data_IF_706044235640
#
_entry.id   IF_706044235640
#
_cell.length_a   1.000
_cell.length_b   1.000
_cell.length_c   1.000
_cell.angle_alpha   90.00
_cell.angle_beta   90.00
_cell.angle_gamma   90.00
#
_symmetry.space_group_name_H-M   'P 1'
#
loop_
_entity.id
_entity.type
_entity.pdbx_description
1 polymer ?
#
# COMPACT_ATOMS: atom_id res chain seq x y z
N UNK A 1 -72.98 -4.50 66.15
CA UNK A 1 -72.14 -3.73 64.94
C UNK A 1 -70.87 -3.50 65.82
N UNK A 2 -70.39 -3.71 66.36
CA UNK A 2 -68.85 -3.58 66.22
C UNK A 2 -67.71 -4.39 65.79
N UNK A 3 -68.66 -6.07 65.62
CA UNK A 3 -67.39 -6.73 64.67
C UNK A 3 -67.19 -6.59 63.95
N UNK A 4 -68.02 -5.89 62.91
CA UNK A 4 -68.25 -5.11 61.44
C UNK A 4 -67.25 -4.40 61.57
N UNK A 5 -67.42 -3.41 61.88
CA UNK A 5 -66.23 -1.94 62.49
C UNK A 5 -65.18 -2.85 62.41
N UNK A 6 -64.73 -3.53 63.55
CA UNK A 6 -63.50 -4.61 63.79
C UNK A 6 -62.72 -4.97 61.96
N UNK A 7 -63.86 -6.49 61.41
CA UNK A 7 -63.63 -6.57 60.50
C UNK A 7 -63.07 -5.67 59.47
N UNK A 8 -63.95 -4.30 59.15
CA UNK A 8 -63.73 -3.78 57.99
C UNK A 8 -62.48 -2.77 58.17
N UNK A 9 -61.92 -2.73 59.66
CA UNK A 9 -60.49 -1.76 60.18
C UNK A 9 -59.29 -3.50 59.90
N UNK A 10 -59.78 -4.46 60.18
CA UNK A 10 -58.29 -5.49 59.33
C UNK A 10 -58.67 -5.71 57.83
N UNK A 11 -59.61 -5.52 57.19
CA UNK A 11 -59.51 -5.73 56.06
C UNK A 11 -58.82 -4.41 55.16
N UNK A 12 -58.96 -2.86 55.27
CA UNK A 12 -58.66 -1.86 55.48
C UNK A 12 -57.28 -2.30 55.64
N UNK A 13 -56.12 -2.30 56.35
CA UNK A 13 -54.85 -3.03 57.23
C UNK A 13 -54.30 -3.61 55.99
N UNK A 14 -55.03 -4.93 55.65
CA UNK A 14 -54.64 -5.60 54.94
C UNK A 14 -54.48 -5.35 53.53
N UNK A 15 -55.56 -4.89 53.18
CA UNK A 15 -55.51 -4.43 51.69
C UNK A 15 -54.47 -3.03 51.27
N UNK A 16 -53.92 -1.85 52.48
CA UNK A 16 -53.28 -1.27 52.31
C UNK A 16 -51.84 -1.90 52.63
N UNK A 17 -51.57 -2.77 53.28
CA UNK A 17 -50.07 -3.60 53.48
C UNK A 17 -49.81 -4.17 52.18
N UNK A 18 -50.84 -4.92 52.09
CA UNK A 18 -50.65 -5.87 50.49
C UNK A 18 -50.88 -4.69 49.07
N UNK A 19 -51.05 -3.36 49.41
CA UNK A 19 -50.50 -2.48 48.46
C UNK A 19 -49.10 -1.96 48.61
N UNK A 20 -49.00 -1.88 49.60
CA UNK A 20 -48.03 -1.18 50.02
C UNK A 20 -46.78 -2.43 49.61
N UNK A 21 -46.93 -3.80 49.93
CA UNK A 21 -46.06 -4.95 49.50
C UNK A 21 -45.41 -4.94 48.06
N UNK A 22 -46.73 -4.39 47.09
CA UNK A 22 -46.47 -4.49 45.51
C UNK A 22 -46.08 -3.38 45.49
N UNK A 23 -46.19 -2.29 45.96
CA UNK A 23 -45.36 -0.97 45.67
C UNK A 23 -43.95 -1.16 45.65
N UNK A 24 -43.43 -1.54 47.39
CA UNK A 24 -42.23 -1.81 47.34
C UNK A 24 -41.68 -3.13 46.06
N UNK A 25 -42.23 -4.05 46.39
CA UNK A 25 -42.01 -5.43 45.47
C UNK A 25 -41.51 -4.83 43.62
N UNK A 26 -42.75 -4.18 43.42
CA UNK A 26 -42.48 -3.22 42.06
C UNK A 26 -41.30 -2.08 41.64
N UNK A 27 -40.82 -1.79 42.75
CA UNK A 27 -39.92 -0.51 42.61
C UNK A 27 -38.75 -1.08 42.85
N UNK A 28 -38.34 -2.09 43.92
CA UNK A 28 -37.33 -3.09 43.89
C UNK A 28 -37.31 -3.87 42.15
N UNK A 29 -38.02 -3.91 41.83
CA UNK A 29 -38.06 -5.04 40.33
C UNK A 29 -37.81 -3.81 39.51
N UNK A 30 -38.29 -2.67 39.54
CA UNK A 30 -37.83 -2.15 38.11
C UNK A 30 -36.44 -1.35 38.36
N UNK A 31 -35.75 -1.19 40.26
CA UNK A 31 -34.52 -1.32 39.87
C UNK A 31 -33.58 -2.49 39.48
N UNK A 32 -34.27 -3.13 39.74
CA UNK A 32 -33.31 -4.65 39.31
C UNK A 32 -33.11 -4.46 37.84
N UNK A 33 -34.41 -4.27 37.02
CA UNK A 33 -33.91 -4.22 35.47
C UNK A 33 -33.69 -3.29 34.74
N UNK A 34 -33.59 -1.96 35.45
CA UNK A 34 -32.66 -0.66 34.81
C UNK A 34 -31.25 -1.39 35.17
N UNK A 35 -30.79 -1.74 36.44
CA UNK A 35 -29.61 -2.11 36.55
C UNK A 35 -28.76 -3.19 35.40
N UNK A 36 -29.94 -3.97 35.18
CA UNK A 36 -29.47 -5.26 34.35
C UNK A 36 -29.57 -4.67 32.66
N UNK A 37 -30.52 -3.62 32.65
CA UNK A 37 -30.59 -3.17 31.16
C UNK A 37 -29.18 -2.20 30.80
N UNK A 38 -29.09 -1.79 31.98
CA UNK A 38 -27.59 -0.87 31.81
C UNK A 38 -26.03 -1.65 31.75
N UNK A 39 -25.93 -2.94 32.61
CA UNK A 39 -25.15 -3.94 32.22
C UNK A 39 -24.99 -4.76 31.15
N UNK A 40 -26.17 -4.49 30.28
CA UNK A 40 -26.15 -5.44 29.29
C UNK A 40 -25.98 -4.32 28.48
N UNK A 41 -26.46 -2.86 28.57
CA UNK A 41 -25.75 -1.70 27.49
C UNK A 41 -24.11 -1.84 27.31
N UNK A 42 -23.72 -1.60 28.84
CA UNK A 42 -22.05 -1.78 29.01
C UNK A 42 -21.64 -2.51 28.20
N UNK A 43 -21.99 -3.99 28.36
CA UNK A 43 -21.27 -5.15 27.76
C UNK A 43 -21.48 -5.16 26.25
N UNK A 44 -22.52 -4.67 25.92
CA UNK A 44 -22.38 -4.88 24.36
C UNK A 44 -21.71 -3.72 23.57
N UNK A 45 -21.11 -2.65 24.52
CA UNK A 45 -20.67 -1.37 23.85
C UNK A 45 -19.44 -2.39 24.19
N UNK A 46 -18.94 -2.66 24.93
CA UNK A 46 -17.41 -3.13 25.18
C UNK A 46 -17.16 -4.19 23.88
N UNK A 47 -18.17 -5.52 24.08
CA UNK A 47 -17.82 -5.87 22.54
C UNK A 47 -17.99 -5.51 20.81
N UNK A 48 -18.92 -4.08 20.95
CA UNK A 48 -18.70 -3.47 19.99
C UNK A 48 -17.43 -2.88 19.83
N UNK A 49 -16.88 -2.66 20.91
CA UNK A 49 -16.12 -2.42 20.52
C UNK A 49 -14.54 -2.93 20.43
N UNK A 50 -14.46 -3.52 20.97
CA UNK A 50 -13.74 -5.01 20.58
C UNK A 50 -13.99 -5.40 19.15
N UNK A 51 -14.98 -5.56 18.78
CA UNK A 51 -14.62 -5.74 17.18
C UNK A 51 -14.24 -4.88 16.20
N UNK A 52 -14.65 -3.49 16.83
CA UNK A 52 -14.41 -2.54 15.95
C UNK A 52 -12.76 -2.07 15.99
N UNK A 53 -11.73 -2.65 17.09
CA UNK A 53 -10.64 -2.73 17.30
C UNK A 53 -10.03 -4.14 16.45
N UNK A 54 -10.67 -4.99 16.35
CA UNK A 54 -10.41 -6.14 15.29
C UNK A 54 -10.12 -5.48 14.26
N UNK A 55 -11.32 -5.34 13.50
CA UNK A 55 -11.54 -4.80 12.33
C UNK A 55 -10.69 -3.89 11.97
N UNK A 56 -10.26 -2.74 12.37
CA UNK A 56 -9.35 -2.05 12.36
C UNK A 56 -8.07 -2.19 12.51
N UNK A 57 -7.32 -3.27 13.15
CA UNK A 57 -6.22 -3.80 13.61
C UNK A 57 -5.93 -4.56 12.46
N UNK A 58 -6.75 -5.18 11.70
CA UNK A 58 -6.94 -6.25 10.38
C UNK A 58 -6.62 -5.29 9.31
N UNK A 59 -7.15 -4.46 9.06
CA UNK A 59 -7.10 -3.16 8.15
C UNK A 59 -5.80 -2.65 7.80
N UNK A 60 -5.30 -2.00 9.15
CA UNK A 60 -4.39 -1.55 9.39
C UNK A 60 -3.14 -2.51 8.69
N UNK A 61 -3.00 -4.28 9.25
CA UNK A 61 -1.71 -5.41 8.65
C UNK A 61 -2.28 -4.98 7.11
N UNK A 62 -3.46 -5.27 6.75
CA UNK A 62 -3.42 -5.32 5.23
C UNK A 62 -2.63 -4.24 4.61
N UNK A 63 -3.16 -2.90 5.17
CA UNK A 63 -2.86 -1.61 4.42
C UNK A 63 -1.21 -1.20 4.30
N UNK A 64 -0.69 -2.04 5.35
CA UNK A 64 1.10 -2.11 5.54
C UNK A 64 1.69 -3.51 5.03
N UNK A 65 1.03 -4.34 4.22
CA UNK A 65 1.48 -5.17 3.59
C UNK A 65 1.55 -4.59 2.26
N UNK A 66 0.68 -4.19 1.54
CA UNK A 66 -0.22 -3.87 0.79
C UNK A 66 0.96 -2.21 -0.09
N UNK A 67 1.23 -1.23 0.75
CA UNK A 67 2.18 -0.76 1.11
C UNK A 67 3.93 -0.98 0.71
N UNK A 68 4.03 -1.88 1.17
CA UNK A 68 5.18 -2.60 0.97
C UNK A 68 5.50 -3.41 -0.39
N UNK A 69 4.37 -4.04 -0.77
CA UNK A 69 4.44 -4.53 -1.85
C UNK A 69 4.38 -3.17 -3.00
N UNK A 70 3.98 -2.27 -2.67
CA UNK A 70 3.78 -0.87 -3.37
C UNK A 70 5.09 -0.26 -3.65
N UNK A 71 6.02 -0.22 -3.39
CA UNK A 71 7.37 0.65 -2.90
C UNK A 71 7.93 -0.48 -3.82
N UNK A 72 7.79 -1.82 -3.99
CA UNK A 72 8.85 -2.52 -5.12
C UNK A 72 7.89 -2.72 -6.54
N UNK A 73 6.77 -2.48 -6.35
CA UNK A 73 6.41 -2.06 -7.66
C UNK A 73 6.48 -1.07 -8.08
N UNK A 74 6.52 0.32 -7.54
CA UNK A 74 6.53 1.65 -8.59
C UNK A 74 7.82 1.81 -8.25
N UNK A 75 8.99 0.94 -8.04
CA UNK A 75 10.35 0.89 -8.79
C UNK A 75 10.15 0.23 -10.25
N UNK A 76 9.66 -0.74 -10.31
CA UNK A 76 9.87 -2.35 -11.73
C UNK A 76 8.73 -1.67 -12.55
N UNK A 77 7.29 -1.33 -11.91
CA UNK A 77 6.59 -1.05 -13.14
C UNK A 77 5.96 0.14 -12.90
N UNK A 78 6.12 0.81 -14.15
CA UNK A 78 5.94 2.11 -14.49
C UNK A 78 3.95 2.78 -14.21
N UNK A 79 3.24 1.60 -14.63
CA UNK A 79 1.71 1.95 -14.80
C UNK A 79 1.21 2.17 -13.52
N UNK A 80 1.74 0.65 -12.09
CA UNK A 80 2.23 1.15 -10.96
C UNK A 80 2.03 2.44 -9.69
N UNK A 81 2.84 3.12 -10.58
CA UNK A 81 2.99 4.04 -10.02
C UNK A 81 2.09 5.52 -9.87
N UNK A 82 0.92 5.28 -10.89
CA UNK A 82 0.10 6.17 -10.63
C UNK A 82 -1.09 6.04 -9.55
N UNK A 83 -1.24 4.54 -8.73
CA UNK A 83 -1.95 4.12 -7.87
C UNK A 83 -1.61 4.81 -6.55
N UNK A 84 -1.78 6.04 -6.57
CA UNK A 84 -1.63 7.00 -5.24
C UNK A 84 -2.31 6.82 -4.16
N UNK A 85 -3.23 5.80 -4.14
CA UNK A 85 -4.46 5.44 -3.01
C UNK A 85 -3.99 4.79 -1.30
N UNK A 86 -2.94 3.98 -1.68
CA UNK A 86 -2.71 3.37 -0.49
C UNK A 86 -1.80 4.12 0.71
N UNK A 87 -1.51 5.60 0.35
CA UNK A 87 -1.08 6.29 1.56
C UNK A 87 -2.02 6.81 1.78
N UNK A 88 -3.44 7.52 0.97
CA UNK A 88 -4.11 7.69 2.23
C UNK A 88 -5.18 6.53 2.78
N UNK A 89 -4.76 5.72 2.26
CA UNK A 89 -5.35 4.23 2.68
C UNK A 89 -5.15 3.91 4.25
N UNK A 90 -4.14 3.83 4.11
CA UNK A 90 -3.12 3.73 5.47
C UNK A 90 -2.68 4.85 6.47
N UNK A 91 -3.29 6.05 5.97
CA UNK A 91 -3.61 7.25 7.08
C UNK A 91 -4.75 7.04 7.15
N UNK A 92 -5.91 6.30 6.62
CA UNK A 92 -6.90 6.39 7.17
C UNK A 92 -7.19 5.31 8.30
N UNK A 93 -6.56 4.27 8.20
CA UNK A 93 -6.46 3.22 8.87
C UNK A 93 -5.82 3.37 10.29
N UNK A 94 -4.81 4.51 10.18
CA UNK A 94 -4.28 5.29 11.39
C UNK A 94 -5.13 6.11 12.16
N UNK A 95 -5.64 7.06 11.53
CA UNK A 95 -6.42 8.05 12.18
C UNK A 95 -7.40 6.90 12.50
N UNK A 96 -8.22 5.96 12.25
CA UNK A 96 -9.21 5.13 13.08
C UNK A 96 -8.31 4.33 14.12
N UNK A 97 -7.51 4.09 14.20
CA UNK A 97 -6.77 2.93 15.31
C UNK A 97 -6.47 4.19 16.57
N UNK A 98 -6.15 5.67 16.58
CA UNK A 98 -5.87 6.80 17.23
C UNK A 98 -7.59 7.14 18.14
N UNK A 99 -8.86 6.97 17.11
CA UNK A 99 -9.94 6.99 17.68
C UNK A 99 -10.27 5.73 18.37
N UNK A 100 -9.61 4.61 18.40
CA UNK A 100 -10.11 3.66 19.47
C UNK A 100 -9.31 2.63 19.97
N UNK A 101 -8.18 2.72 20.26
CA UNK A 101 -6.85 2.22 20.73
C UNK A 101 -6.34 3.14 21.81
N UNK A 102 -5.73 2.40 22.74
CA UNK A 102 -4.78 3.58 23.60
C UNK A 102 -3.92 4.64 23.01
N UNK A 103 -3.61 5.02 23.88
CA UNK A 103 -2.28 6.03 23.92
C UNK A 103 -1.00 6.03 23.09
N UNK A 104 -0.85 4.78 23.89
CA UNK A 104 0.43 3.88 23.55
C UNK A 104 0.13 3.19 22.18
N UNK A 105 -0.37 2.41 21.58
CA UNK A 105 -0.79 1.86 20.40
C UNK A 105 -1.09 3.59 19.37
N UNK A 106 -1.56 4.33 19.96
CA UNK A 106 -1.66 5.38 18.77
C UNK A 106 -0.22 5.86 18.53
N UNK A 107 0.53 6.69 19.44
CA UNK A 107 1.92 6.70 19.38
C UNK A 107 2.81 6.07 18.50
N UNK A 108 2.78 4.29 18.82
CA UNK A 108 3.22 3.70 17.97
C UNK A 108 2.90 4.09 16.50
N UNK A 109 2.10 3.47 16.10
CA UNK A 109 1.00 4.05 14.74
C UNK A 109 1.64 4.87 13.88
N UNK A 110 1.54 6.70 15.14
CA UNK A 110 1.90 7.09 14.42
C UNK A 110 3.41 7.33 14.09
N UNK A 111 4.55 6.79 14.96
CA UNK A 111 5.44 6.95 14.50
C UNK A 111 5.80 5.95 12.92
N UNK A 112 4.71 5.08 13.07
CA UNK A 112 4.99 4.21 11.86
C UNK A 112 4.50 5.02 10.84
N UNK A 113 3.53 5.92 10.58
CA UNK A 113 3.03 6.80 9.74
C UNK A 113 4.15 7.64 9.37
N UNK A 114 5.05 8.11 10.33
CA UNK A 114 6.25 8.90 10.10
C UNK A 114 7.57 8.51 9.12
N UNK A 115 7.49 7.29 9.82
CA UNK A 115 8.49 6.53 8.73
C UNK A 115 7.82 6.18 7.03
N UNK A 116 7.04 5.62 7.31
CA UNK A 116 5.88 5.20 5.65
C UNK A 116 6.46 6.86 4.87
N UNK A 117 5.90 7.57 5.69
CA UNK A 117 5.77 8.77 4.54
C UNK A 117 7.33 9.12 4.14
N UNK A 118 8.15 9.15 5.52
CA UNK A 118 9.29 9.04 4.78
C UNK A 118 10.23 8.78 3.67
N UNK A 119 9.90 6.63 3.09
CA UNK A 119 9.77 5.99 2.64
C UNK A 119 9.66 6.44 1.52
N UNK A 120 8.21 7.01 1.82
CA UNK A 120 7.49 6.87 0.37
C UNK A 120 7.71 8.33 -0.16
N UNK A 121 8.69 9.27 0.45
CA UNK A 121 8.99 10.87 -0.16
C UNK A 121 10.54 10.50 -0.76
N UNK A 122 11.12 9.35 -0.33
CA UNK A 122 12.71 9.02 -0.39
C UNK A 122 12.69 8.11 -2.04
N UNK A 123 11.69 7.41 -1.75
CA UNK A 123 11.57 6.49 -3.17
C UNK A 123 10.97 7.64 -4.07
N UNK A 124 9.95 8.51 -3.88
CA UNK A 124 9.74 9.43 -5.26
C UNK A 124 10.81 10.08 -5.71
N UNK A 125 11.50 10.42 -4.72
CA UNK A 125 12.75 11.25 -4.98
C UNK A 125 14.08 10.70 -5.58
N UNK A 126 14.20 9.18 -5.51
CA UNK A 126 14.81 8.26 -6.23
C UNK A 126 14.62 7.91 -7.36
N UNK A 127 12.89 7.90 -7.66
CA UNK A 127 12.21 7.43 -8.97
C UNK A 127 12.59 8.68 -10.16
N UNK A 128 13.20 10.21 -10.23
CA UNK A 128 13.00 10.94 -10.62
C UNK A 128 14.38 10.35 -12.05
N UNK A 129 15.03 9.95 -11.72
CA UNK A 129 16.11 9.75 -12.80
C UNK A 129 15.51 8.05 -13.71
N UNK A 130 15.28 7.12 -13.15
CA UNK A 130 14.78 6.13 -13.89
C UNK A 130 13.17 7.00 -15.03
N UNK A 131 12.41 7.76 -14.12
CA UNK A 131 11.29 8.36 -15.08
C UNK A 131 12.10 8.82 -16.09
N UNK A 132 13.38 9.53 -16.10
CA UNK A 132 13.77 10.43 -17.18
C UNK A 132 14.10 9.80 -18.05
N UNK A 133 15.06 8.52 -17.97
CA UNK A 133 15.87 7.50 -18.48
C UNK A 133 14.40 7.06 -19.59
N UNK A 134 13.49 6.30 -18.95
CA UNK A 134 12.17 5.87 -19.61
C UNK A 134 11.67 6.64 -20.43
N UNK A 135 11.53 8.09 -20.04
CA UNK A 135 11.32 9.05 -21.31
C UNK A 135 12.26 9.02 -22.55
N UNK A 136 13.50 8.99 -22.37
CA UNK A 136 14.61 9.31 -22.88
C UNK A 136 13.85 8.08 -23.74
N UNK A 137 13.89 6.94 -24.04
CA UNK A 137 13.80 5.72 -24.47
C UNK A 137 12.68 5.58 -25.08
N UNK A 138 11.60 6.17 -24.44
CA UNK A 138 10.17 6.14 -25.36
C UNK A 138 10.35 6.72 -26.56
N UNK A 139 11.28 7.74 -26.18
CA UNK A 139 11.44 8.94 -27.37
C UNK A 139 12.29 8.48 -28.53
N UNK A 140 13.59 7.65 -27.88
CA UNK A 140 14.49 6.88 -28.82
C UNK A 140 13.72 5.84 -29.68
N UNK A 141 12.67 5.08 -29.30
CA UNK A 141 12.24 3.97 -29.86
C UNK A 141 11.13 4.98 -31.12
N UNK A 142 10.58 5.89 -30.71
CA UNK A 142 9.55 6.94 -31.92
C UNK A 142 10.25 7.36 -32.45
N UNK A 143 11.37 7.48 -32.56
CA UNK A 143 12.54 8.42 -33.40
C UNK A 143 13.62 7.14 -34.22
N UNK A 144 13.64 6.10 -33.96
CA UNK A 144 14.29 4.51 -34.32
C UNK A 144 12.92 4.22 -35.08
N UNK A 145 11.55 3.97 -35.01
CA UNK A 145 10.80 3.87 -35.73
C UNK A 145 10.42 4.45 -36.95
N UNK A 146 10.77 5.80 -36.62
CA UNK A 146 10.38 6.47 -38.08
C UNK A 146 11.59 6.54 -38.81
N UNK A 147 12.75 6.63 -38.25
CA UNK A 147 14.04 6.48 -39.47
C UNK A 147 14.15 5.27 -40.40
N UNK A 148 13.44 3.87 -39.60
CA UNK A 148 13.21 2.84 -40.17
C UNK A 148 12.46 2.68 -41.00
N UNK A 149 11.17 3.48 -40.93
CA UNK A 149 10.68 3.48 -42.25
C UNK A 149 10.78 4.26 -43.29
N UNK A 150 11.55 5.46 -42.96
CA UNK A 150 12.52 6.33 -43.61
C UNK A 150 13.68 5.41 -45.19
N UNK A 151 14.03 4.66 -43.94
CA UNK A 151 14.86 3.44 -44.89
C UNK A 151 14.24 2.96 -45.23
N UNK A 152 13.35 1.93 -45.37
CA UNK A 152 12.31 1.11 -45.90
C UNK A 152 11.80 1.36 -47.00
N UNK A 153 11.35 2.46 -46.76
CA UNK A 153 11.01 3.59 -48.30
C UNK A 153 12.37 3.96 -49.58
N UNK A 154 13.47 4.04 -48.35
CA UNK A 154 14.36 4.39 -49.31
C UNK A 154 14.73 2.79 -50.29
N UNK A 155 15.14 2.22 -49.45
CA UNK A 155 14.97 0.72 -49.83
C UNK A 155 14.57 0.26 -50.69
N UNK A 156 12.74 0.57 -51.13
CA UNK A 156 11.87 0.17 -52.27
C UNK A 156 12.26 1.12 -53.47
N UNK A 157 12.41 2.71 -53.22
CA UNK A 157 12.72 3.20 -53.99
C UNK A 157 14.05 2.83 -54.95
N UNK A 158 15.04 2.75 -53.94
CA UNK A 158 16.15 1.83 -54.90
C UNK A 158 16.01 0.52 -55.69
N UNK A 159 14.79 -0.80 -55.31
CA UNK A 159 14.88 -1.66 -56.28
C UNK A 159 13.82 -1.05 -57.60
N UNK A 160 13.04 -0.14 -57.26
CA UNK A 160 12.29 -0.03 -58.57
C UNK A 160 13.33 0.90 -59.37
N UNK A 161 13.96 1.51 -59.57
CA UNK A 161 14.94 1.44 -60.77
C UNK A 161 15.22 1.21 -61.56
N UNK A 162 14.46 0.91 -62.43
CA UNK A 162 14.96 -0.33 -63.58
C UNK A 162 15.49 0.46 -64.74
N UNK A 163 16.79 -0.11 -64.83
CA UNK A 163 17.71 0.15 -65.86
C UNK A 163 17.22 0.49 -67.14
N UNK A 164 16.97 1.66 -67.42
CA UNK A 164 17.34 1.73 -69.55
C UNK A 164 17.80 2.32 -69.78
N UNK A 165 18.86 2.40 -70.71
CA UNK A 165 19.76 3.16 -71.35
C UNK A 165 20.32 4.49 -71.70
N UNK A 166 19.26 5.34 -71.98
CA UNK A 166 19.21 6.38 -72.30
C UNK A 166 19.85 7.51 -71.01
N UNK A 167 20.27 7.30 -70.19
CA UNK A 167 20.79 8.84 -68.98
C UNK A 167 21.47 7.97 -68.01
N UNK A 168 22.27 6.93 -68.43
CA UNK A 168 23.37 6.62 -67.20
C UNK A 168 23.92 7.03 -65.82
N UNK A 169 24.51 7.96 -66.81
CA UNK A 169 25.41 8.78 -65.48
C UNK A 169 24.48 9.87 -64.56
N UNK A 170 23.51 10.47 -64.78
CA UNK A 170 22.70 11.07 -64.32
C UNK A 170 21.55 10.15 -63.10
N UNK A 171 21.59 8.92 -63.96
CA UNK A 171 21.00 7.69 -63.01
C UNK A 171 21.66 7.57 -61.73
N UNK A 172 23.33 6.80 -62.12
CA UNK A 172 24.00 7.12 -61.30
C UNK A 172 24.74 7.89 -60.30
N UNK A 173 24.49 8.99 -60.51
CA UNK A 173 24.94 10.33 -59.58
C UNK A 173 23.31 10.20 -58.56
N UNK A 174 22.28 10.21 -59.11
CA UNK A 174 21.13 9.81 -58.05
C UNK A 174 21.55 8.60 -57.25
N UNK A 175 21.59 7.61 -58.01
CA UNK A 175 21.91 6.10 -56.72
C UNK A 175 22.93 6.35 -55.70
N UNK A 176 23.86 6.97 -56.05
CA UNK A 176 25.01 7.37 -55.36
C UNK A 176 24.56 8.39 -54.17
N UNK A 177 23.89 9.53 -54.06
CA UNK A 177 23.22 10.36 -53.66
C UNK A 177 22.44 10.05 -52.83
N UNK A 178 22.02 8.71 -52.88
CA UNK A 178 21.00 7.73 -52.79
C UNK A 178 21.54 7.08 -51.55
N UNK A 179 22.07 5.96 -51.85
CA UNK A 179 22.81 5.32 -51.25
C UNK A 179 23.27 6.03 -50.03
N UNK A 180 24.29 7.04 -50.07
CA UNK A 180 24.76 7.96 -49.11
C UNK A 180 23.78 8.06 -48.02
N UNK A 181 22.62 8.54 -48.39
CA UNK A 181 21.31 8.85 -47.45
C UNK A 181 21.20 7.78 -46.57
N UNK A 182 20.82 6.64 -47.12
CA UNK A 182 20.22 5.27 -46.76
C UNK A 182 21.77 4.79 -45.70
N UNK A 183 23.13 4.68 -46.03
CA UNK A 183 24.10 4.69 -45.18
C UNK A 183 24.38 5.61 -43.79
N UNK A 184 23.70 7.14 -44.05
CA UNK A 184 23.91 7.78 -43.23
C UNK A 184 22.27 7.62 -41.94
N UNK A 185 21.35 7.43 -42.82
CA UNK A 185 20.34 7.01 -41.93
C UNK A 185 20.30 5.80 -41.06
N UNK A 186 21.22 4.30 -41.33
CA UNK A 186 21.38 3.47 -41.21
C UNK A 186 22.48 3.78 -39.67
N UNK A 187 23.61 4.51 -39.95
CA UNK A 187 24.39 4.72 -38.92
C UNK A 187 23.47 5.78 -37.65
N UNK A 188 22.97 6.44 -37.74
CA UNK A 188 21.69 7.21 -36.90
C UNK A 188 20.71 6.01 -36.36
N UNK A 189 20.28 5.23 -36.83
CA UNK A 189 19.78 4.26 -36.20
C UNK A 189 20.28 3.08 -35.35
N UNK A 190 21.49 2.58 -36.02
CA UNK A 190 22.37 2.04 -35.00
C UNK A 190 22.95 2.63 -33.56
N UNK A 191 23.54 4.05 -33.82
CA UNK A 191 24.18 4.75 -32.90
C UNK A 191 22.68 4.89 -31.53
N UNK A 192 21.54 5.13 -32.41
CA UNK A 192 19.88 5.49 -31.52
C UNK A 192 19.31 4.11 -30.83
N UNK A 193 20.04 3.02 -31.38
CA UNK A 193 20.04 1.64 -30.62
C UNK A 193 20.89 1.17 -29.54
N UNK A 194 22.02 1.43 -30.10
CA UNK A 194 23.30 1.39 -29.12
C UNK A 194 22.86 2.39 -27.84
N UNK A 195 21.88 4.04 -27.99
CA UNK A 195 21.90 4.72 -26.57
C UNK A 195 20.58 4.62 -26.19
N UNK A 196 19.97 3.55 -26.66
CA UNK A 196 18.58 3.12 -25.91
C UNK A 196 19.25 1.63 -25.19
N UNK A 197 20.11 0.78 -25.56
CA UNK A 197 20.34 -0.05 -24.87
C UNK A 197 21.17 -0.14 -23.42
N UNK A 198 22.32 1.14 -24.00
CA UNK A 198 22.71 1.82 -22.94
C UNK A 198 21.90 2.75 -21.68
N UNK A 199 20.60 3.25 -22.11
CA UNK A 199 19.50 3.37 -21.08
C UNK A 199 19.42 2.22 -20.66
N UNK A 200 18.71 1.21 -21.10
CA UNK A 200 17.95 -0.15 -20.06
C UNK A 200 19.11 0.05 -19.58
N UNK A 201 20.07 -0.82 -19.65
CA UNK A 201 21.22 -0.86 -18.57
C UNK A 201 21.26 -0.16 -17.66
N UNK A 202 21.19 1.47 -17.44
CA UNK A 202 21.26 2.36 -16.76
C UNK A 202 20.10 2.32 -16.12
N UNK A 203 18.76 2.13 -16.59
CA UNK A 203 17.31 2.45 -15.37
C UNK A 203 17.74 0.77 -14.76
N UNK A 204 18.24 -0.48 -15.38
CA UNK A 204 18.48 -1.54 -14.48
C UNK A 204 19.14 -1.29 -13.11
N UNK A 205 20.50 -0.83 -13.40
CA UNK A 205 21.65 -0.40 -12.21
C UNK A 205 20.66 0.57 -11.36
N UNK A 206 20.05 1.78 -11.43
CA UNK A 206 19.29 2.86 -10.67
C UNK A 206 18.38 1.65 -9.91
N UNK A 207 17.37 0.77 -10.90
CA UNK A 207 16.48 0.03 -10.07
C UNK A 207 16.85 -0.51 -9.28
N UNK A 208 18.18 -1.60 -9.54
CA UNK A 208 19.00 -2.55 -8.53
C UNK A 208 19.01 -1.09 -7.12
N UNK A 209 20.36 -0.23 -7.61
CA UNK A 209 20.20 0.74 -6.04
C UNK A 209 18.78 1.22 -6.01
N UNK A 210 18.09 1.36 -6.37
CA UNK A 210 16.65 2.47 -5.68
C UNK A 210 16.26 1.14 -4.92
N UNK A 211 16.33 -0.02 -4.86
CA UNK A 211 15.77 -1.22 -4.27
C UNK A 211 15.98 -1.36 -2.73
N UNK A 212 17.84 -1.23 -3.28
CA UNK A 212 18.57 -1.46 -2.06
C UNK A 212 18.28 -0.55 -1.03
N UNK A 213 18.49 0.90 -1.50
CA UNK A 213 18.17 1.47 -0.37
C UNK A 213 16.72 2.04 0.25
N UNK A 214 15.77 1.51 -0.95
CA UNK A 214 14.22 1.25 0.04
C UNK A 214 14.35 0.01 1.07
N UNK A 215 15.27 -1.08 0.90
CA UNK A 215 15.12 -2.08 2.17
C UNK A 215 16.14 -1.88 3.36
N UNK A 216 16.60 -0.83 2.67
CA UNK A 216 17.50 -0.38 3.96
C UNK A 216 16.70 0.88 4.93
N UNK A 217 16.15 1.82 3.79
CA UNK A 217 15.47 2.77 4.29
C UNK A 217 13.61 2.02 5.46
N UNK A 218 13.36 1.02 4.85
CA UNK A 218 12.19 0.01 5.86
C UNK A 218 12.74 -0.72 6.99
N UNK A 219 14.28 -0.52 7.03
CA UNK A 219 14.46 -1.77 7.99
C UNK A 219 13.85 -0.86 10.05
N UNK A 220 13.86 0.40 9.96
CA UNK A 220 13.53 1.20 11.42
C UNK A 220 11.66 1.04 11.56
N UNK A 221 11.14 0.27 10.26
CA UNK A 221 9.66 0.78 10.26
C UNK A 221 9.58 -0.76 11.60
N UNK A 222 10.29 -2.17 11.23
CA UNK A 222 10.42 -3.13 11.67
C UNK A 222 10.24 -2.89 13.11
N UNK A 223 11.09 -2.59 13.99
CA UNK A 223 10.82 -2.96 15.79
C UNK A 223 9.81 -1.89 15.98
N UNK A 224 9.35 -0.98 15.04
CA UNK A 224 7.48 -0.56 15.67
C UNK A 224 6.36 -0.99 15.26
N UNK A 225 6.71 -2.03 13.93
CA UNK A 225 5.58 -3.06 13.23
C UNK A 225 5.95 -3.89 14.51
N UNK A 226 6.33 -4.83 15.17
CA UNK A 226 6.72 -5.88 15.93
C UNK A 226 6.06 -5.47 17.09
N UNK A 227 6.21 -3.94 18.06
CA UNK A 227 5.99 -3.12 18.96
C UNK A 227 4.30 -3.11 19.23
N UNK A 228 3.88 -2.51 18.26
CA UNK A 228 3.13 -2.08 17.38
C UNK A 228 1.82 -3.49 17.66
N UNK A 229 2.16 -4.78 16.79
CA UNK A 229 1.27 -5.77 17.06
C UNK A 229 1.62 -6.64 18.36
N UNK A 230 2.49 -6.45 18.79
CA UNK A 230 2.36 -6.82 20.16
C UNK A 230 1.55 -6.11 21.34
N UNK A 231 1.39 -4.78 21.10
CA UNK A 231 0.62 -3.96 21.92
C UNK A 231 -1.05 -4.19 21.52
N UNK A 232 -1.28 -4.51 20.19
CA UNK A 232 -2.69 -4.63 19.85
C UNK A 232 -2.60 -6.09 20.23
N UNK A 233 -1.84 -7.09 19.91
CA UNK A 233 -2.38 -8.25 20.90
C UNK A 233 -2.90 -8.57 22.27
N UNK A 234 -2.14 -7.39 22.75
CA UNK A 234 -2.33 -7.25 24.61
C UNK A 234 -3.60 -6.86 24.33
N UNK A 235 -3.99 -5.59 23.54
CA UNK A 235 -5.12 -4.97 23.89
C UNK A 235 -6.14 -5.61 23.30
N UNK A 236 -6.09 -6.66 22.68
CA UNK A 236 -7.01 -8.24 22.14
C UNK A 236 -7.70 -8.77 23.50
N UNK A 237 -6.07 -9.07 24.44
CA UNK A 237 -6.64 -10.09 25.25
C UNK A 237 -5.81 -11.08 25.06
N UNK A 238 -5.35 -11.34 23.89
CA UNK A 238 -3.99 -12.30 23.42
C UNK A 238 -2.59 -12.54 24.16
N UNK A 239 -2.64 -13.46 25.23
CA UNK A 239 -1.78 -13.56 26.27
C UNK A 239 -0.71 -14.66 25.50
N UNK A 240 0.61 -14.32 25.18
CA UNK A 240 1.88 -14.96 25.07
C UNK A 240 1.91 -16.10 25.15
N UNK A 241 2.13 -17.12 24.23
CA UNK A 241 2.79 -18.18 23.60
C UNK A 241 3.75 -17.87 22.47
N UNK A 242 3.47 -17.00 21.55
CA UNK A 242 4.35 -16.35 20.66
C UNK A 242 4.63 -14.99 20.73
N UNK A 243 5.71 -14.47 21.37
CA UNK A 243 6.26 -13.32 21.37
C UNK A 243 6.42 -13.07 20.11
N UNK A 244 6.39 -12.04 18.80
CA UNK A 244 7.79 -11.70 17.81
C UNK A 244 8.77 -11.53 18.61
N UNK A 245 9.60 -12.30 18.41
CA UNK A 245 11.38 -12.23 18.70
C UNK A 245 12.12 -11.23 17.53
N UNK A 246 13.30 -10.27 17.58
CA UNK A 246 13.90 -9.53 17.11
C UNK A 246 14.76 -10.73 16.02
N UNK A 247 15.30 -11.72 17.24
CA UNK A 247 16.27 -12.20 16.90
C UNK A 247 16.18 -13.14 15.24
N UNK A 248 15.10 -13.60 15.03
CA UNK A 248 15.09 -14.72 13.77
C UNK A 248 14.78 -14.08 12.68
N UNK A 249 14.60 -12.97 12.45
CA UNK A 249 14.58 -12.13 10.89
C UNK A 249 16.52 -11.00 10.83
N UNK A 250 16.79 -11.38 11.79
CA UNK A 250 17.98 -10.47 11.61
C UNK A 250 18.98 -11.70 10.56
N UNK A 251 18.34 -13.23 10.54
CA UNK A 251 19.26 -14.12 9.57
C UNK A 251 18.04 -14.23 8.39
N UNK A 252 16.92 -13.97 8.48
CA UNK A 252 16.25 -13.98 6.84
C UNK A 252 16.36 -12.45 6.46
N UNK A 253 16.53 -11.33 6.82
CA UNK A 253 17.21 -10.38 6.11
C UNK A 253 18.57 -10.44 5.99
N UNK A 254 19.41 -10.95 6.16
CA UNK A 254 20.90 -10.78 5.87
C UNK A 254 20.76 -11.88 4.58
N UNK A 255 19.72 -13.18 5.16
CA UNK A 255 19.39 -13.99 3.93
C UNK A 255 18.82 -13.70 2.34
N UNK A 256 18.02 -12.88 2.71
CA UNK A 256 17.07 -11.88 1.64
C UNK A 256 17.78 -11.17 0.90
N UNK A 257 18.52 -10.54 1.49
CA UNK A 257 20.01 -9.62 1.20
C UNK A 257 21.55 -10.32 0.06
N UNK A 258 21.27 -11.35 0.93
CA UNK A 258 22.09 -12.41 0.11
C UNK A 258 21.38 -12.92 -1.25
N UNK A 259 20.50 -13.46 -1.13
CA UNK A 259 19.39 -14.03 -2.28
C UNK A 259 18.90 -12.68 -3.42
N UNK A 260 19.25 -11.62 -3.24
CA UNK A 260 19.21 -10.21 -4.04
C UNK A 260 20.66 -9.93 -4.43
N UNK A 261 21.70 -10.23 -3.62
CA UNK A 261 23.17 -10.13 -4.64
C UNK A 261 23.50 -11.72 -5.41
N UNK A 262 22.96 -12.40 -5.26
CA UNK A 262 23.25 -13.65 -6.30
C UNK A 262 22.34 -13.97 -7.01
N UNK A 263 20.67 -13.08 -7.23
CA UNK A 263 20.43 -12.51 -8.77
C UNK A 263 20.79 -11.88 -9.36
N UNK A 264 21.30 -10.82 -8.93
CA UNK A 264 21.76 -9.17 -9.31
C UNK A 264 23.34 -9.50 -9.76
N UNK A 265 23.96 -10.40 -9.69
CA UNK A 265 24.76 -10.28 -10.65
C UNK A 265 24.75 -11.86 -11.97
#
# INVERSE_FOLDING_TARGET
>A
MEQQWIALGIAIVTGSSTLIGVAITNYFNIKAIEKRHKFEAEENEKKTKLELRKEVYLGLAEDIYLLNTFIFKCINDRQSRSENNLINRLNTQIRKLQLISSNEISYEADKLNSLFTKVMFDLNFGLKEIIMLEYENDNLDKFTQRYQKEFDSFSSLSNEVKITELDLSLKINKLEIFHKEMVNTQIKIEKMNEDFLENINKIDEYKKKLMMEMIDSLKPLRPILINLMNLMRLDLGVIDQYKFDLHEYDLEHNQFKEYLKDKIN
#
